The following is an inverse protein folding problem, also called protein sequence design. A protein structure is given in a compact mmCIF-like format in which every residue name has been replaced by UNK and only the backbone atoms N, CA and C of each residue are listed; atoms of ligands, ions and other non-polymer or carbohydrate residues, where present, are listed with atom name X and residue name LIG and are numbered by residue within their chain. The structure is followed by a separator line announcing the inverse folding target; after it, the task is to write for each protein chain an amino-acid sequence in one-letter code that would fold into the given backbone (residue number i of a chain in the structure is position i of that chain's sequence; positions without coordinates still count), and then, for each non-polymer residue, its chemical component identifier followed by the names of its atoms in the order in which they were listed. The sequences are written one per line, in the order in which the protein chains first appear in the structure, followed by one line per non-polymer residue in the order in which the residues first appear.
data_IF_685976645808
#
_entry.id   IF_685976645808
#
_cell.length_a   1.000
_cell.length_b   1.000
_cell.length_c   1.000
_cell.angle_alpha   90.00
_cell.angle_beta   90.00
_cell.angle_gamma   90.00
#
_symmetry.space_group_name_H-M   'P 1'
#
loop_
_entity.id
_entity.type
_entity.pdbx_description
1 polymer ?
#
# COMPACT_ATOMS: atom_id res chain seq x y z
N UNK A 1 -27.12 -17.39 38.99
CA UNK A 1 -26.73 -16.14 39.08
C UNK A 1 -27.33 -14.70 38.92
N UNK A 2 -27.48 -13.87 39.22
CA UNK A 2 -28.51 -13.02 39.50
C UNK A 2 -28.35 -11.99 37.69
N UNK A 3 -26.90 -11.93 37.31
CA UNK A 3 -26.98 -11.42 35.79
C UNK A 3 -26.46 -12.35 34.51
N UNK A 4 -27.15 -13.50 35.07
CA UNK A 4 -27.13 -14.73 34.12
C UNK A 4 -27.21 -14.10 32.41
N UNK A 5 -28.63 -13.82 32.58
CA UNK A 5 -29.31 -13.51 31.52
C UNK A 5 -27.99 -12.26 30.64
N UNK A 6 -27.45 -11.29 31.55
CA UNK A 6 -26.65 -10.10 31.09
C UNK A 6 -25.43 -10.76 29.90
N UNK A 7 -24.81 -11.57 30.69
CA UNK A 7 -23.38 -12.59 30.55
C UNK A 7 -23.73 -12.90 29.01
N UNK A 8 -25.11 -14.11 29.21
CA UNK A 8 -25.16 -14.60 27.92
C UNK A 8 -25.41 -13.65 27.00
N UNK A 9 -25.94 -12.72 27.08
CA UNK A 9 -25.95 -11.59 26.10
C UNK A 9 -24.81 -10.77 25.99
N UNK A 10 -24.19 -11.20 26.25
CA UNK A 10 -22.60 -10.10 26.49
C UNK A 10 -21.63 -11.32 25.56
N UNK A 11 -21.75 -12.53 25.70
CA UNK A 11 -21.41 -13.82 24.84
C UNK A 11 -21.89 -13.55 22.92
N UNK A 12 -23.06 -13.52 23.44
CA UNK A 12 -23.84 -13.54 22.02
C UNK A 12 -22.97 -12.27 20.90
N UNK A 13 -22.74 -11.05 22.02
CA UNK A 13 -22.35 -9.60 20.94
C UNK A 13 -20.88 -10.08 20.44
N UNK A 14 -20.43 -10.79 21.56
CA UNK A 14 -18.63 -10.83 21.13
C UNK A 14 -18.55 -12.02 20.07
N UNK A 15 -19.52 -13.39 20.20
CA UNK A 15 -19.29 -14.02 19.48
C UNK A 15 -20.11 -13.84 17.97
N UNK A 16 -21.15 -12.81 17.91
CA UNK A 16 -21.58 -12.31 16.43
C UNK A 16 -20.43 -11.34 15.64
N UNK A 17 -19.84 -10.26 16.85
CA UNK A 17 -18.72 -9.41 16.20
C UNK A 17 -17.36 -10.45 16.00
N UNK A 18 -17.36 -11.28 16.22
CA UNK A 18 -15.90 -12.34 15.63
C UNK A 18 -16.37 -12.74 14.05
N UNK A 19 -17.28 -12.60 13.60
CA UNK A 19 -17.55 -12.89 12.53
C UNK A 19 -17.05 -11.59 11.44
N UNK A 20 -16.53 -10.38 11.93
CA UNK A 20 -16.07 -9.06 11.22
C UNK A 20 -14.73 -9.65 10.83
N UNK A 21 -13.84 -10.88 11.28
CA UNK A 21 -12.59 -11.76 10.89
C UNK A 21 -11.88 -10.97 11.11
N UNK A 22 -11.46 -9.76 12.23
CA UNK A 22 -10.40 -8.97 12.46
C UNK A 22 -10.98 -8.67 14.13
N UNK A 23 -9.32 -8.19 14.70
CA UNK A 23 -9.47 -7.62 15.52
C UNK A 23 -10.13 -6.01 15.94
N UNK A 24 -10.99 -6.12 16.89
CA UNK A 24 -11.86 -4.64 17.11
C UNK A 24 -11.21 -4.05 18.18
N UNK A 25 -10.60 -3.12 17.86
CA UNK A 25 -9.98 -2.42 19.65
C UNK A 25 -11.04 -1.07 19.80
N UNK A 26 -11.93 -1.02 20.33
CA UNK A 26 -12.90 0.15 20.62
C UNK A 26 -13.55 -0.62 21.82
N UNK A 27 -14.50 0.29 22.22
CA UNK A 27 -15.46 0.50 23.25
C UNK A 27 -16.67 -0.04 22.40
N UNK A 28 -17.41 -1.05 22.72
CA UNK A 28 -18.51 -1.55 21.97
C UNK A 28 -19.97 -1.19 23.30
N UNK A 29 -21.12 -0.71 22.70
CA UNK A 29 -22.19 -0.29 23.84
C UNK A 29 -23.09 -1.45 22.93
N UNK A 30 -23.71 -1.87 23.23
CA UNK A 30 -24.80 -2.39 22.80
C UNK A 30 -26.24 -2.54 23.81
N UNK A 31 -27.17 -1.79 22.89
CA UNK A 31 -28.65 -1.64 23.14
C UNK A 31 -30.00 -2.11 23.13
N UNK A 32 -30.33 -3.53 23.64
CA UNK A 32 -31.48 -4.63 23.42
C UNK A 32 -30.21 -5.27 22.14
N UNK A 33 -29.12 -5.86 22.30
CA UNK A 33 -28.90 -7.26 21.44
C UNK A 33 -29.42 -8.07 20.82
N UNK A 34 -29.42 -8.15 19.85
CA UNK A 34 -29.56 -9.51 19.45
C UNK A 34 -28.81 -9.94 18.14
N UNK A 35 -28.87 -11.58 17.88
CA UNK A 35 -28.14 -12.16 16.67
C UNK A 35 -28.47 -11.30 15.69
N UNK A 36 -29.59 -11.48 15.11
CA UNK A 36 -30.47 -10.58 13.82
C UNK A 36 -29.23 -9.43 14.10
N UNK A 37 -29.48 -8.33 14.65
CA UNK A 37 -29.08 -6.92 14.89
C UNK A 37 -27.21 -6.84 14.62
N UNK A 38 -27.32 -7.93 15.68
CA UNK A 38 -25.38 -7.72 15.95
C UNK A 38 -25.00 -8.48 14.66
N UNK A 39 -24.98 -9.58 13.47
CA UNK A 39 -24.94 -10.35 12.43
C UNK A 39 -25.00 -9.06 10.87
N UNK A 40 -26.38 -8.22 11.05
CA UNK A 40 -26.10 -7.54 10.08
C UNK A 40 -24.87 -6.13 10.63
N UNK A 41 -24.68 -5.87 11.68
CA UNK A 41 -23.87 -4.86 11.96
C UNK A 41 -22.27 -5.19 11.92
N UNK A 42 -22.17 -6.72 11.86
CA UNK A 42 -20.72 -7.39 11.86
C UNK A 42 -20.29 -7.24 10.28
N UNK A 43 -21.57 -7.57 9.45
CA UNK A 43 -21.85 -8.00 7.75
C UNK A 43 -21.38 -6.34 7.11
N UNK A 44 -21.71 -5.46 8.12
CA UNK A 44 -21.48 -3.79 7.84
C UNK A 44 -20.03 -3.36 8.31
N UNK A 45 -20.07 -3.67 9.18
CA UNK A 45 -18.65 -3.32 9.63
C UNK A 45 -17.44 -4.39 8.60
N UNK A 46 -17.58 -5.48 8.31
CA UNK A 46 -17.00 -6.20 7.35
C UNK A 46 -16.76 -5.70 5.84
N UNK A 47 -17.96 -5.09 5.45
CA UNK A 47 -17.77 -4.35 3.98
C UNK A 47 -16.66 -3.52 4.37
N UNK A 48 -17.27 -2.39 5.01
CA UNK A 48 -16.21 -0.82 5.67
C UNK A 48 -14.83 -1.27 5.52
N UNK A 49 -14.28 -2.49 6.24
CA UNK A 49 -12.97 -2.63 6.95
C UNK A 49 -12.72 -3.17 5.15
N UNK A 50 -13.17 -4.27 4.16
CA UNK A 50 -12.64 -4.48 3.22
C UNK A 50 -12.66 -3.30 2.10
N UNK A 51 -13.67 -2.50 1.95
CA UNK A 51 -13.56 -1.28 1.09
C UNK A 51 -12.49 -0.62 1.80
N UNK A 52 -12.39 -0.15 2.90
CA UNK A 52 -11.26 0.64 3.62
C UNK A 52 -9.32 -0.11 3.19
N UNK A 53 -9.54 -1.12 3.32
CA UNK A 53 -8.08 -2.05 3.05
C UNK A 53 -8.25 -2.16 1.79
N UNK A 54 -9.24 -2.08 0.19
CA UNK A 54 -8.99 -1.52 -0.93
C UNK A 54 -9.13 -0.43 -1.45
N UNK A 55 -9.15 0.39 -0.56
CA UNK A 55 -9.16 2.16 -0.92
C UNK A 55 -8.00 2.60 0.01
N UNK A 56 -7.37 1.91 0.43
CA UNK A 56 -5.90 2.46 1.14
C UNK A 56 -4.58 2.63 0.03
N UNK A 57 -5.35 3.78 -0.78
CA UNK A 57 -4.69 4.75 -1.81
C UNK A 57 -3.95 5.66 -0.71
N UNK A 58 -2.74 5.81 -0.67
CA UNK A 58 -2.11 7.00 0.10
C UNK A 58 -2.47 8.39 -0.10
N UNK A 59 -3.04 9.43 0.62
CA UNK A 59 -4.28 10.22 0.42
C UNK A 59 -3.02 11.17 0.60
N UNK A 60 -1.96 11.87 -0.60
CA UNK A 60 -0.94 12.53 -1.05
C UNK A 60 -1.41 13.79 -1.87
N UNK A 61 -0.80 14.85 -1.81
CA UNK A 61 -1.78 15.96 -1.88
C UNK A 61 -0.19 15.93 -3.45
N UNK A 62 -0.83 15.85 -4.43
CA UNK A 62 0.72 15.48 -5.62
C UNK A 62 0.98 17.23 -6.16
N UNK A 63 -0.05 18.18 -5.51
CA UNK A 63 0.47 19.91 -5.73
C UNK A 63 1.55 20.25 -4.92
N UNK A 64 1.76 19.37 -3.52
CA UNK A 64 2.83 19.83 -2.75
C UNK A 64 3.86 19.45 -2.90
N UNK A 65 5.33 20.44 -2.74
CA UNK A 65 6.52 19.82 -3.12
C UNK A 65 6.70 18.76 -2.46
N UNK A 66 7.52 17.86 -3.49
CA UNK A 66 7.74 16.26 -3.43
C UNK A 66 9.27 16.46 -1.70
N UNK A 67 9.07 15.85 -1.03
CA UNK A 67 10.21 15.67 -0.14
C UNK A 67 11.55 15.08 -0.77
N UNK A 68 11.56 14.48 -1.65
CA UNK A 68 12.90 13.94 -2.82
C UNK A 68 12.35 14.32 -4.22
N UNK A 69 13.29 15.14 -4.72
CA UNK A 69 12.92 15.20 -6.42
C UNK A 69 13.71 14.26 -7.11
N UNK A 70 13.75 13.95 -8.29
CA UNK A 70 14.42 13.16 -9.41
C UNK A 70 15.89 13.13 -8.98
N UNK A 71 16.68 14.08 -8.82
CA UNK A 71 18.19 14.27 -8.42
C UNK A 71 18.38 14.03 -7.24
N UNK A 72 18.06 14.33 -6.35
CA UNK A 72 18.37 13.46 -4.92
C UNK A 72 17.60 12.22 -4.67
N UNK A 73 16.92 11.47 -5.60
CA UNK A 73 16.59 10.14 -5.83
C UNK A 73 17.95 9.67 -6.76
N UNK A 74 18.41 10.33 -7.49
CA UNK A 74 19.71 9.57 -8.33
C UNK A 74 20.64 9.68 -7.15
N UNK A 75 21.07 10.75 -6.69
CA UNK A 75 22.09 10.61 -5.53
C UNK A 75 22.04 9.46 -4.72
N UNK A 76 21.11 9.02 -4.32
CA UNK A 76 20.49 7.77 -3.38
C UNK A 76 20.70 6.23 -4.04
N UNK A 77 19.68 6.22 -5.21
CA UNK A 77 19.57 5.21 -5.91
C UNK A 77 21.08 4.89 -7.14
N UNK A 78 21.28 3.82 -7.15
CA UNK A 78 22.04 3.34 -8.30
C UNK A 78 21.26 3.52 -9.97
N UNK A 79 20.40 3.72 -9.91
CA UNK A 79 20.01 3.19 -11.37
C UNK A 79 19.34 4.66 -11.95
N UNK A 80 19.33 4.48 -13.45
CA UNK A 80 19.36 6.04 -14.60
C UNK A 80 18.55 5.43 -15.27
N UNK A 81 18.49 6.14 -15.80
CA UNK A 81 17.29 6.23 -17.43
C UNK A 81 18.22 5.50 -18.36
N UNK A 82 17.36 4.15 -18.76
CA UNK A 82 15.85 4.51 -18.90
C UNK A 82 15.23 3.54 -17.47
N UNK A 83 15.95 2.81 -16.64
CA UNK A 83 15.66 2.00 -15.65
C UNK A 83 15.06 2.34 -14.23
N UNK A 84 15.35 3.78 -14.43
CA UNK A 84 14.95 4.44 -13.34
C UNK A 84 13.34 5.21 -13.00
N UNK A 85 12.96 4.45 -12.26
CA UNK A 85 11.52 4.16 -12.56
C UNK A 85 10.81 5.02 -11.71
N UNK A 86 10.93 5.79 -10.79
CA UNK A 86 10.07 6.77 -9.95
C UNK A 86 10.74 8.14 -10.20
N UNK A 87 10.08 8.89 -9.71
CA UNK A 87 10.36 10.35 -10.48
C UNK A 87 10.20 11.54 -9.13
N UNK A 88 9.48 10.80 -7.61
CA UNK A 88 8.93 11.71 -6.64
C UNK A 88 9.00 10.93 -5.48
N UNK A 89 9.66 11.13 -4.22
CA UNK A 89 9.09 10.54 -3.23
C UNK A 89 8.65 11.88 -2.09
N UNK A 90 6.94 11.08 -1.71
CA UNK A 90 6.38 12.53 -0.94
C UNK A 90 6.09 11.94 0.46
N UNK A 91 6.29 10.93 0.95
CA UNK A 91 6.27 10.56 2.34
C UNK A 91 7.90 9.60 2.68
N UNK A 92 8.29 9.65 3.76
CA UNK A 92 9.54 8.98 4.18
C UNK A 92 9.33 9.26 5.42
N UNK A 93 9.17 7.59 6.21
CA UNK A 93 9.25 7.58 7.80
C UNK A 93 10.53 6.57 8.15
N UNK A 94 10.63 5.97 9.48
CA UNK A 94 11.39 5.33 9.26
C UNK A 94 10.92 3.40 8.77
N UNK A 95 9.39 3.18 8.77
CA UNK A 95 8.71 1.94 8.38
C UNK A 95 8.12 2.07 6.92
N UNK A 96 7.72 3.35 6.44
CA UNK A 96 7.62 3.34 4.77
C UNK A 96 7.89 4.47 4.28
N UNK A 97 7.60 4.51 3.23
CA UNK A 97 8.14 5.31 1.70
C UNK A 97 6.75 5.46 0.72
N UNK A 98 6.46 6.81 0.75
CA UNK A 98 5.73 6.30 -0.52
C UNK A 98 6.12 7.47 -1.88
N UNK A 99 6.22 7.21 -2.73
CA UNK A 99 6.95 7.56 -4.50
C UNK A 99 5.78 7.67 -5.44
N UNK A 100 6.30 8.14 -6.59
CA UNK A 100 5.33 8.34 -7.21
C UNK A 100 6.16 7.97 -9.06
N UNK A 101 5.43 7.64 -9.77
CA UNK A 101 5.96 7.96 -11.11
C UNK A 101 5.02 8.22 -12.07
N UNK A 102 5.34 9.17 -12.90
CA UNK A 102 4.24 9.62 -14.42
C UNK A 102 5.07 8.42 -15.40
N UNK A 103 3.67 7.55 -15.86
CA UNK A 103 3.64 7.29 -16.93
C UNK A 103 3.46 7.77 -18.63
N UNK A 104 4.63 8.40 -19.33
CA UNK A 104 4.68 9.01 -20.33
C UNK A 104 4.74 7.65 -21.64
N UNK A 105 4.41 8.10 -22.79
CA UNK A 105 4.48 7.85 -24.20
C UNK A 105 5.61 7.88 -24.37
N UNK A 106 6.57 8.53 -23.84
CA UNK A 106 7.91 8.32 -24.26
C UNK A 106 8.57 7.68 -23.57
N UNK A 107 8.35 6.33 -22.37
CA UNK A 107 8.99 5.05 -22.14
C UNK A 107 9.67 4.59 -22.74
N UNK A 108 10.54 3.39 -23.20
CA UNK A 108 11.57 3.19 -24.02
C UNK A 108 10.67 1.64 -24.24
N UNK A 109 10.01 1.19 -23.10
CA UNK A 109 9.30 -0.02 -23.30
C UNK A 109 7.85 -0.36 -23.95
N UNK A 110 7.43 1.15 -23.71
CA UNK A 110 6.24 1.03 -25.09
C UNK A 110 6.59 1.03 -26.27
N UNK A 111 7.53 0.79 -26.80
CA UNK A 111 8.15 0.48 -28.40
C UNK A 111 7.42 -0.86 -28.56
N UNK A 112 8.00 -1.67 -27.35
CA UNK A 112 7.27 -3.21 -27.77
C UNK A 112 6.21 -3.94 -26.77
N UNK A 113 5.63 -2.89 -26.27
CA UNK A 113 5.10 -3.59 -25.40
C UNK A 113 2.88 -2.90 -24.82
N UNK A 114 2.85 -2.83 -25.83
CA UNK A 114 2.71 -3.34 -27.47
C UNK A 114 2.58 -2.32 -27.96
N UNK A 115 2.87 -2.72 -29.89
CA UNK A 115 2.34 -1.56 -30.79
C UNK A 115 0.97 -1.52 -30.80
N UNK A 116 0.42 -0.19 -30.76
CA UNK A 116 -1.15 -0.01 -30.96
C UNK A 116 -1.56 -0.50 -30.00
N UNK A 117 -1.62 -1.00 -28.87
CA UNK A 117 -1.80 -0.91 -27.31
C UNK A 117 -1.31 -0.93 -26.21
N UNK A 118 -0.31 0.32 -25.78
CA UNK A 118 0.39 0.74 -25.15
C UNK A 118 0.25 0.09 -23.52
N UNK A 119 0.81 -0.50 -22.72
CA UNK A 119 0.60 -1.32 -21.73
C UNK A 119 1.71 -1.13 -20.52
N UNK A 120 2.04 -0.55 -19.42
CA UNK A 120 3.52 -0.84 -18.91
C UNK A 120 3.60 -2.04 -18.29
N UNK A 121 4.68 -2.84 -18.53
CA UNK A 121 4.96 -4.29 -18.48
C UNK A 121 4.50 -4.69 -16.68
N UNK A 122 3.83 -5.21 -16.40
CA UNK A 122 3.85 -5.81 -14.47
C UNK A 122 5.28 -5.55 -14.03
N UNK A 123 5.73 -6.40 -14.80
CA UNK A 123 7.30 -6.86 -13.93
C UNK A 123 8.10 -5.27 -13.90
N UNK A 124 7.71 -4.29 -14.25
CA UNK A 124 8.60 -3.12 -14.09
C UNK A 124 7.63 -2.07 -13.23
N UNK A 125 6.48 -2.40 -13.18
CA UNK A 125 5.86 -1.80 -12.15
C UNK A 125 6.08 -2.33 -10.36
N UNK A 126 6.69 -3.93 -10.30
CA UNK A 126 7.32 -4.34 -9.36
C UNK A 126 8.56 -4.01 -9.19
N UNK A 127 9.49 -3.81 -10.29
CA UNK A 127 11.34 -2.55 -9.85
C UNK A 127 10.49 -1.48 -9.66
N UNK A 128 9.58 -0.27 -10.36
CA UNK A 128 9.66 0.48 -8.97
C UNK A 128 8.67 0.31 -7.73
N UNK A 129 8.24 -0.21 -7.65
CA UNK A 129 8.02 -0.80 -5.92
C UNK A 129 9.35 -1.18 -5.27
N UNK A 130 10.46 -1.66 -6.27
CA UNK A 130 11.80 -2.33 -4.99
C UNK A 130 12.71 -1.19 -5.63
N UNK A 131 12.77 -0.05 -5.87
CA UNK A 131 13.24 1.32 -5.79
C UNK A 131 12.69 1.86 -4.58
N UNK A 132 11.19 2.24 -4.92
CA UNK A 132 10.57 2.87 -3.54
C UNK A 132 11.03 2.40 -2.21
N UNK A 133 10.91 1.08 -2.14
CA UNK A 133 11.31 0.29 -1.29
C UNK A 133 12.91 0.61 -0.72
N UNK A 134 14.19 0.68 -1.94
CA UNK A 134 14.97 0.98 -2.16
C UNK A 134 15.66 2.22 -0.99
N UNK A 135 14.61 3.34 -1.65
CA UNK A 135 14.68 4.56 -0.91
C UNK A 135 14.39 4.28 0.82
N UNK A 136 13.63 3.35 0.91
CA UNK A 136 13.22 3.31 2.75
C UNK A 136 14.24 2.52 3.23
N UNK A 137 15.48 1.74 2.56
CA UNK A 137 16.61 0.85 2.98
C UNK A 137 17.57 1.50 3.38
N UNK A 138 17.75 2.47 1.83
CA UNK A 138 18.79 3.24 1.67
C UNK A 138 19.03 4.22 2.90
N UNK A 139 17.81 4.93 3.43
CA UNK A 139 17.88 5.94 4.27
C UNK A 139 18.35 5.75 5.47
N UNK A 140 18.51 4.50 5.80
CA UNK A 140 18.91 3.92 6.78
C UNK A 140 20.55 3.80 7.10
N UNK A 141 21.31 4.23 6.17
CA UNK A 141 22.69 4.35 6.02
C UNK A 141 23.11 5.29 5.82
N UNK A 142 24.26 6.09 6.20
CA UNK A 142 24.58 6.91 6.15
C UNK A 142 25.23 7.57 4.89
N UNK A 143 25.85 6.85 3.81
CA UNK A 143 26.35 6.66 2.53
C UNK A 143 25.59 6.07 1.80
N UNK A 144 24.31 6.10 1.50
CA UNK A 144 23.63 5.03 0.66
C UNK A 144 23.84 4.89 -0.91
N UNK A 145 24.80 5.90 -1.51
CA UNK A 145 25.65 5.54 -2.42
C UNK A 145 26.74 4.56 -2.53
N UNK A 146 27.43 4.18 -1.69
CA UNK A 146 28.05 3.04 -1.53
C UNK A 146 27.50 1.23 -1.47
N UNK A 147 25.99 1.55 -1.30
CA UNK A 147 25.19 0.20 -1.04
C UNK A 147 24.20 0.14 -2.22
N UNK A 148 24.17 -1.32 -2.82
CA UNK A 148 23.18 -2.08 -3.80
C UNK A 148 22.15 -3.01 -3.33
N UNK A 149 20.92 -2.68 -3.63
CA UNK A 149 19.79 -3.21 -3.09
C UNK A 149 19.92 -4.67 -4.11
N UNK A 150 19.68 -5.65 -3.62
CA UNK A 150 19.49 -6.68 -4.79
C UNK A 150 17.83 -7.43 -4.46
N UNK A 151 16.89 -7.67 -5.34
CA UNK A 151 16.21 -8.97 -4.85
C UNK A 151 16.30 -10.55 -4.43
N UNK A 152 15.77 -10.88 -3.09
CA UNK A 152 16.03 -12.10 -3.17
C UNK A 152 14.61 -13.25 -3.32
N UNK A 153 13.55 -12.60 -2.95
CA UNK A 153 12.06 -13.07 -2.99
C UNK A 153 11.29 -12.33 -3.46
N UNK A 154 9.88 -12.35 -4.07
CA UNK A 154 8.65 -11.79 -4.53
C UNK A 154 7.82 -13.08 -4.13
N UNK A 155 6.81 -12.73 -3.30
CA UNK A 155 5.80 -13.43 -2.86
C UNK A 155 4.50 -12.83 -3.29
N UNK A 156 3.20 -13.21 -3.75
CA UNK A 156 2.14 -12.57 -3.85
C UNK A 156 1.92 -11.60 -4.71
N UNK A 157 2.29 -11.43 -5.33
CA UNK A 157 2.37 -10.58 -6.71
C UNK A 157 1.15 -10.41 -7.36
N UNK A 158 -0.12 -9.34 -7.61
CA UNK A 158 -1.37 -9.00 -7.89
C UNK A 158 -1.61 -8.01 -9.05
N UNK A 159 -1.54 -8.27 -9.95
CA UNK A 159 -1.90 -6.98 -10.91
C UNK A 159 -3.32 -7.18 -11.20
N UNK A 160 -4.36 -5.79 -10.69
CA UNK A 160 -5.92 -5.77 -11.13
C UNK A 160 -6.15 -5.05 -11.82
N UNK A 161 -5.67 -3.85 -12.85
CA UNK A 161 -5.38 -3.50 -13.81
C UNK A 161 -4.40 -3.01 -14.01
N UNK A 162 -4.60 -2.39 -15.63
CA UNK A 162 -3.53 -2.22 -16.55
C UNK A 162 -2.72 -0.95 -16.31
N UNK A 163 -1.78 -0.47 -16.38
CA UNK A 163 -0.86 0.72 -16.72
C UNK A 163 -0.62 1.45 -17.38
N UNK A 164 -1.34 2.19 -18.23
CA UNK A 164 -1.54 3.10 -19.70
C UNK A 164 -0.52 4.85 -19.80
N UNK A 165 0.05 5.03 -20.73
CA UNK A 165 0.44 6.55 -20.85
C UNK A 165 -0.41 7.26 -20.34
N UNK A 166 -0.52 8.08 -19.85
CA UNK A 166 -0.79 9.27 -19.33
C UNK A 166 -1.39 8.92 -17.43
N UNK A 167 -0.88 7.92 -17.33
CA UNK A 167 -1.44 7.27 -16.04
C UNK A 167 -0.09 7.82 -14.68
N UNK A 168 -0.49 8.37 -13.66
CA UNK A 168 0.38 8.57 -12.59
C UNK A 168 0.29 6.81 -11.16
N UNK A 169 1.27 6.79 -11.11
CA UNK A 169 1.67 5.58 -10.06
C UNK A 169 1.68 6.31 -8.57
N UNK A 170 0.98 6.02 -7.54
CA UNK A 170 1.78 6.16 -6.48
C UNK A 170 2.01 4.83 -5.91
N UNK A 171 2.90 4.42 -5.17
CA UNK A 171 3.75 3.36 -4.78
C UNK A 171 3.60 3.77 -2.98
N UNK A 172 3.29 2.74 -2.67
CA UNK A 172 3.36 3.00 -0.95
C UNK A 172 4.30 1.37 -0.30
N UNK A 173 5.45 1.65 -0.04
CA UNK A 173 5.77 0.21 0.53
C UNK A 173 6.49 0.82 1.95
N UNK A 174 6.15 -0.41 3.01
CA UNK A 174 6.15 -0.65 4.23
C UNK A 174 7.22 -1.97 4.73
N UNK A 175 7.63 -1.45 5.87
CA UNK A 175 8.54 -2.61 5.92
C UNK A 175 7.57 -3.29 6.46
N UNK A 176 7.75 -4.92 6.44
CA UNK A 176 7.00 -6.46 7.64
C UNK A 176 7.75 -6.37 9.04
N UNK A 177 8.75 -5.87 8.69
CA UNK A 177 10.03 -6.08 10.21
C UNK A 177 10.76 -4.74 9.84
N UNK A 178 11.22 -4.24 11.21
CA UNK A 178 12.43 -3.44 11.41
C UNK A 178 13.95 -4.33 10.65
N UNK A 179 14.26 -3.22 10.58
CA UNK A 179 15.91 -3.58 9.64
C UNK A 179 16.99 -3.49 10.81
#
# INVERSE_FOLDING_TARGET
HPNEAARHKLLDVLGDLALVGTRIRGKVIANKPGHFVNTQFAKKLSKIIKNDRRNNVPNIDLNQPPLMDVMQIMAMLPHRQPFLLIDKVYELTENHVIATKNVTMNEEFFKGHFPGAPVMPGVLIVEAMAQTGGVLVLNTVPDPENYLTFFMKMDKVKFKQKVMPGDTLIFKCSLITPI
#
